data_IF_750386318203
#
_entry.id   IF_750386318203
#
_cell.length_a   1.000
_cell.length_b   1.000
_cell.length_c   1.000
_cell.angle_alpha   90.00
_cell.angle_beta   90.00
_cell.angle_gamma   90.00
#
_symmetry.space_group_name_H-M   'P 1'
#
loop_
_entity.id
_entity.type
_entity.pdbx_description
1 polymer ?
#
# COMPACT_ATOMS: atom_id res chain seq x y z
N UNK A 1 -17.73 5.92 26.06
CA UNK A 1 -15.90 5.29 25.93
C UNK A 1 -16.31 3.84 25.19
N UNK A 2 -15.71 4.17 23.76
CA UNK A 2 -15.59 2.34 22.97
C UNK A 2 -14.36 2.02 23.12
N UNK A 3 -14.68 0.97 23.72
CA UNK A 3 -13.22 -0.18 24.24
C UNK A 3 -12.71 -0.73 22.58
N UNK A 4 -12.32 0.33 21.70
CA UNK A 4 -11.26 0.50 20.53
C UNK A 4 -10.36 1.29 20.76
N UNK A 5 -9.85 2.25 21.45
CA UNK A 5 -8.89 3.47 21.11
C UNK A 5 -7.58 3.14 21.89
N UNK A 6 -7.05 2.28 22.05
CA UNK A 6 -5.94 1.73 22.47
C UNK A 6 -4.80 0.95 21.58
N UNK A 7 -3.83 1.64 20.86
CA UNK A 7 -2.44 1.55 20.04
C UNK A 7 -2.82 0.54 18.51
N UNK A 8 -4.03 0.56 18.20
CA UNK A 8 -4.89 0.51 16.67
C UNK A 8 -3.71 1.22 15.10
N UNK A 9 -3.06 -0.11 14.45
CA UNK A 9 -2.40 1.02 13.55
C UNK A 9 -3.73 1.31 12.98
N UNK A 10 -4.24 2.13 11.64
CA UNK A 10 -5.51 2.40 10.89
C UNK A 10 -4.89 1.70 9.81
N UNK A 11 -4.89 0.71 9.11
CA UNK A 11 -4.70 0.48 7.93
C UNK A 11 -5.89 0.52 6.96
N UNK A 12 -7.25 0.18 7.16
CA UNK A 12 -7.91 0.59 6.88
C UNK A 12 -8.63 1.92 6.24
N UNK A 13 -8.80 2.53 7.34
CA UNK A 13 -9.36 4.27 7.00
C UNK A 13 -7.89 4.96 6.37
N UNK A 14 -6.53 4.18 6.61
CA UNK A 14 -5.55 4.79 5.45
C UNK A 14 -6.00 4.20 4.32
N UNK A 15 -5.94 3.26 3.80
CA UNK A 15 -6.45 2.94 2.60
C UNK A 15 -7.45 3.60 2.16
N UNK A 16 -8.56 3.83 2.30
CA UNK A 16 -10.08 5.02 1.90
C UNK A 16 -9.45 6.13 1.89
N UNK A 17 -8.01 6.66 2.65
CA UNK A 17 -7.86 7.94 2.21
C UNK A 17 -7.14 7.76 1.11
N UNK A 18 -6.55 7.20 0.75
CA UNK A 18 -5.31 6.76 -0.36
C UNK A 18 -6.41 7.10 -1.28
N UNK A 19 -7.59 5.90 -1.71
CA UNK A 19 -8.66 6.18 -2.92
C UNK A 19 -9.16 7.47 -3.07
N UNK A 20 -10.07 8.03 -2.21
CA UNK A 20 -10.04 9.74 -1.98
C UNK A 20 -9.02 10.43 -2.74
N UNK A 21 -7.63 10.33 -2.13
CA UNK A 21 -6.77 11.74 -2.45
C UNK A 21 -6.43 11.32 -4.11
N UNK A 22 -6.39 9.91 -4.65
CA UNK A 22 -6.24 9.58 -6.06
C UNK A 22 -7.60 9.94 -6.92
N UNK A 23 -8.55 9.79 -6.22
CA UNK A 23 -9.52 10.42 -7.24
C UNK A 23 -9.89 12.33 -7.52
N UNK A 24 -9.22 12.74 -5.78
CA UNK A 24 -9.57 14.05 -5.82
C UNK A 24 -8.36 14.77 -7.09
N UNK A 25 -7.00 14.05 -7.00
CA UNK A 25 -5.63 14.72 -7.46
C UNK A 25 -6.42 14.27 -9.23
N UNK A 26 -7.25 13.32 -9.64
CA UNK A 26 -7.82 13.18 -11.21
C UNK A 26 -8.67 13.86 -10.85
N UNK A 27 -9.21 14.59 -10.50
CA UNK A 27 -10.75 15.26 -10.67
C UNK A 27 -9.76 16.88 -10.87
N UNK A 28 -8.49 16.65 -10.23
CA UNK A 28 -8.20 18.31 -10.55
C UNK A 28 -6.89 18.29 -11.92
N UNK A 29 -7.01 16.96 -12.67
CA UNK A 29 -6.28 16.73 -13.82
C UNK A 29 -4.83 16.34 -13.60
N UNK A 30 -4.84 16.12 -12.23
CA UNK A 30 -3.37 15.88 -11.62
C UNK A 30 -2.78 14.40 -12.46
N UNK A 31 -1.62 13.90 -13.31
CA UNK A 31 -1.45 12.96 -12.78
C UNK A 31 -0.21 12.16 -12.12
N UNK A 32 -0.19 12.51 -11.07
CA UNK A 32 0.73 12.17 -9.78
C UNK A 32 0.48 12.67 -8.43
N UNK A 33 0.77 11.71 -8.09
CA UNK A 33 0.08 11.86 -6.52
C UNK A 33 1.44 11.07 -5.22
N UNK A 34 1.99 12.16 -4.32
CA UNK A 34 2.61 11.64 -3.28
C UNK A 34 2.03 12.48 -1.96
N UNK A 35 1.89 11.25 -0.96
CA UNK A 35 1.55 11.92 0.43
C UNK A 35 1.91 10.47 1.49
N UNK A 36 1.96 11.36 2.56
CA UNK A 36 2.32 10.69 3.80
C UNK A 36 1.06 10.56 4.72
N UNK A 37 0.97 9.45 5.18
CA UNK A 37 -0.49 9.33 6.33
C UNK A 37 0.58 8.52 7.39
N UNK A 38 0.05 8.87 8.62
CA UNK A 38 0.29 8.74 10.01
C UNK A 38 -0.99 7.35 10.00
N UNK A 39 -0.27 6.61 10.70
CA UNK A 39 -1.08 5.25 11.15
C UNK A 39 -1.20 5.16 12.75
N UNK A 40 -0.27 6.09 13.62
CA UNK A 40 -0.38 6.02 15.24
C UNK A 40 0.66 5.12 15.59
N UNK A 41 1.11 5.10 16.64
CA UNK A 41 2.19 4.40 17.17
C UNK A 41 3.82 4.48 16.60
N UNK A 42 3.83 5.67 15.77
CA UNK A 42 4.94 5.88 15.31
C UNK A 42 4.71 5.15 13.92
N UNK A 43 4.26 3.96 13.45
CA UNK A 43 3.46 3.63 12.29
C UNK A 43 3.36 4.76 11.27
N UNK A 44 3.69 4.65 9.70
CA UNK A 44 3.19 5.75 8.55
C UNK A 44 3.39 5.00 7.29
N UNK A 45 2.70 5.56 6.48
CA UNK A 45 2.29 5.34 5.30
C UNK A 45 2.88 6.37 4.03
N UNK A 46 3.56 5.72 3.05
CA UNK A 46 3.58 6.78 1.91
C UNK A 46 3.33 6.36 0.81
N UNK A 47 2.61 6.95 0.02
CA UNK A 47 2.32 6.62 -1.33
C UNK A 47 2.79 7.45 -2.29
N UNK A 48 3.44 6.89 -3.25
CA UNK A 48 3.47 7.26 -4.52
C UNK A 48 3.46 7.08 -5.79
N UNK A 49 2.68 7.57 -6.44
CA UNK A 49 1.67 7.31 -7.62
C UNK A 49 1.76 8.08 -8.51
N UNK A 50 2.18 7.75 -9.72
CA UNK A 50 1.98 8.46 -10.93
C UNK A 50 2.07 8.04 -12.70
N UNK A 51 1.19 8.43 -12.62
CA UNK A 51 0.61 7.93 -13.89
C UNK A 51 1.26 8.70 -15.12
N UNK A 52 1.94 7.64 -16.30
CA UNK A 52 2.56 8.52 -17.41
C UNK A 52 1.43 8.58 -18.82
N UNK A 53 0.37 8.26 -18.63
CA UNK A 53 -0.72 8.30 -19.62
C UNK A 53 -2.04 9.43 -19.44
N UNK A 54 -1.79 9.58 -18.32
CA UNK A 54 -3.21 10.67 -18.30
C UNK A 54 -3.22 11.29 -16.89
N UNK A 55 -4.78 11.97 -16.41
CA UNK A 55 -5.17 11.89 -14.78
C UNK A 55 -5.16 10.79 -14.01
N UNK A 56 -5.15 11.09 -12.97
CA UNK A 56 -4.80 9.68 -12.02
C UNK A 56 -6.36 8.93 -11.85
N UNK A 57 -6.82 8.16 -11.94
CA UNK A 57 -8.11 7.38 -11.91
C UNK A 57 -8.03 6.22 -11.23
N UNK A 58 -8.64 6.08 -10.05
CA UNK A 58 -8.31 4.42 -9.41
C UNK A 58 -8.66 3.20 -10.06
N UNK A 59 -9.80 3.60 -10.76
CA UNK A 59 -10.22 2.52 -11.53
C UNK A 59 -9.76 2.19 -12.82
N UNK A 60 -8.58 3.35 -13.44
CA UNK A 60 -8.03 2.59 -14.72
C UNK A 60 -7.09 2.07 -14.04
N UNK A 61 -7.31 1.22 -15.76
CA UNK A 61 -6.04 -0.47 -15.80
C UNK A 61 -4.76 0.06 -16.45
N UNK A 62 -3.89 -0.01 -15.61
CA UNK A 62 -2.59 -0.11 -15.77
C UNK A 62 -2.03 -0.93 -16.12
N UNK A 63 -1.01 -0.87 -17.13
CA UNK A 63 0.23 -1.55 -17.21
C UNK A 63 2.00 -1.53 -16.45
N UNK A 64 2.64 -1.98 -15.84
CA UNK A 64 3.28 -1.12 -15.32
C UNK A 64 4.99 -0.61 -15.89
N UNK A 65 4.76 -0.25 -17.09
CA UNK A 65 5.64 0.59 -17.99
C UNK A 65 4.59 1.98 -18.40
N UNK A 66 3.58 1.82 -18.14
CA UNK A 66 2.39 3.15 -17.69
C UNK A 66 2.18 4.02 -16.72
N UNK A 67 2.82 3.03 -15.04
CA UNK A 67 2.67 3.57 -13.78
C UNK A 67 3.62 3.43 -13.01
N UNK A 68 4.00 4.49 -12.64
CA UNK A 68 4.90 4.59 -11.44
C UNK A 68 4.31 4.16 -10.59
N UNK A 69 4.62 3.28 -9.58
CA UNK A 69 3.70 2.87 -8.44
C UNK A 69 4.80 2.40 -7.19
N UNK A 70 4.33 3.17 -5.43
CA UNK A 70 5.26 2.74 -4.82
C UNK A 70 4.13 3.11 -3.27
N UNK A 71 3.98 2.11 -2.37
CA UNK A 71 3.69 1.96 -1.26
C UNK A 71 4.43 1.50 0.28
N UNK A 72 4.94 2.90 0.33
CA UNK A 72 6.25 2.56 1.73
C UNK A 72 5.73 2.33 3.09
N UNK A 73 6.00 1.75 3.76
CA UNK A 73 5.33 1.83 5.42
C UNK A 73 7.08 2.07 6.21
N UNK A 74 6.65 2.27 7.20
CA UNK A 74 7.46 3.37 8.14
C UNK A 74 6.94 3.44 9.49
N UNK A 75 8.07 2.71 10.75
CA UNK A 75 8.19 2.69 11.90
C UNK A 75 9.19 3.82 12.75
N UNK A 76 8.45 5.00 12.92
CA UNK A 76 9.74 6.36 13.39
C UNK A 76 10.08 6.41 12.15
N UNK A 77 11.49 6.37 12.30
CA UNK A 77 12.15 6.80 10.92
C UNK A 77 12.99 5.28 10.12
N UNK A 78 12.44 4.23 10.90
CA UNK A 78 12.73 2.68 10.14
C UNK A 78 12.11 2.33 8.92
N UNK A 79 12.02 2.48 7.88
CA UNK A 79 11.35 1.88 6.50
C UNK A 79 11.37 0.25 6.72
N UNK A 80 10.12 -0.52 6.70
CA UNK A 80 9.74 -1.66 7.34
C UNK A 80 9.36 -3.06 6.27
N UNK A 81 8.34 -2.50 5.33
CA UNK A 81 8.02 -2.74 4.11
C UNK A 81 7.80 -2.00 2.99
N UNK A 82 8.26 -2.38 1.72
CA UNK A 82 7.51 -1.14 0.48
C UNK A 82 6.78 -2.41 -0.51
N UNK A 83 5.97 -2.13 -0.75
CA UNK A 83 5.25 -2.74 -2.58
C UNK A 83 5.65 -1.41 -3.64
N UNK A 84 6.40 -1.77 -4.75
CA UNK A 84 6.41 -1.07 -5.68
C UNK A 84 6.49 -1.90 -7.48
N UNK A 85 6.19 -0.66 -8.52
CA UNK A 85 6.37 -1.97 -9.77
C UNK A 85 8.11 -1.72 -10.16
N UNK A 86 8.49 -2.68 -10.26
CA UNK A 86 9.96 -2.75 -11.34
C UNK A 86 9.68 -1.58 -12.31
N UNK A 87 10.95 -1.10 -12.45
CA UNK A 87 11.13 -0.28 -13.54
C UNK A 87 11.41 -1.27 -15.03
N UNK A 88 11.03 -2.13 -15.20
CA UNK A 88 10.64 -2.90 -16.59
C UNK A 88 9.37 -2.59 -17.19
N UNK A 89 8.88 -2.41 -17.67
CA UNK A 89 7.82 -2.20 -18.03
C UNK A 89 6.96 -3.82 -18.42
N UNK A 90 7.49 -4.76 -19.10
CA UNK A 90 7.27 -5.66 -19.12
C UNK A 90 6.60 -6.89 -17.90
N UNK A 91 7.17 -5.99 -16.72
CA UNK A 91 6.79 -6.87 -15.12
C UNK A 91 5.43 -7.07 -15.26
N UNK A 92 5.08 -7.97 -14.77
CA UNK A 92 3.68 -8.87 -14.50
C UNK A 92 3.46 -8.86 -13.19
N UNK A 93 4.18 -8.31 -12.09
CA UNK A 93 4.61 -8.60 -10.65
C UNK A 93 4.62 -6.97 -9.99
N UNK A 94 4.07 -7.19 -8.28
CA UNK A 94 5.05 -5.73 -8.13
C UNK A 94 5.94 -6.73 -6.37
N UNK A 95 6.78 -5.35 -6.49
CA UNK A 95 7.95 -6.13 -5.73
C UNK A 95 8.03 -5.86 -4.06
N UNK A 96 8.16 -6.91 -3.35
CA UNK A 96 8.26 -6.72 -2.11
C UNK A 96 9.37 -6.39 -1.68
N UNK A 97 9.85 -5.38 -1.10
CA UNK A 97 10.71 -4.90 -0.39
C UNK A 97 11.24 -4.95 1.17
N UNK A 98 11.32 -5.29 1.98
CA UNK A 98 11.95 -5.59 3.69
C UNK A 98 12.96 -5.16 3.68
N UNK A 99 13.16 -4.48 4.81
CA UNK A 99 14.23 -4.30 5.44
C UNK A 99 14.95 -5.00 5.80
N UNK A 100 16.23 -4.71 5.71
CA UNK A 100 17.53 -6.17 5.88
C UNK A 100 17.73 -6.11 7.53
N UNK A 101 17.42 -8.04 7.56
CA UNK A 101 16.98 -8.34 9.10
C UNK A 101 15.97 -9.34 9.23
N UNK A 102 14.71 -8.72 8.27
CA UNK A 102 13.59 -9.97 8.13
C UNK A 102 13.68 -10.22 7.03
N UNK A 103 13.57 -11.66 6.69
CA UNK A 103 13.72 -12.76 5.96
C UNK A 103 13.67 -11.97 4.45
N UNK A 104 15.09 -12.93 3.89
CA UNK A 104 15.13 -12.56 1.96
C UNK A 104 14.11 -12.99 1.95
N UNK A 105 13.02 -12.46 1.27
CA UNK A 105 12.32 -12.88 0.18
C UNK A 105 11.78 -11.64 -1.03
N UNK A 106 12.72 -11.58 -1.71
CA UNK A 106 11.73 -10.34 -2.73
C UNK A 106 10.72 -11.32 -3.68
N UNK A 107 9.95 -11.52 -2.71
CA UNK A 107 8.66 -12.03 -3.34
C UNK A 107 8.20 -10.86 -3.89
N UNK A 108 7.35 -11.62 -5.35
CA UNK A 108 7.07 -11.07 -6.48
C UNK A 108 5.59 -11.30 -6.29
N UNK A 109 4.69 -10.50 -6.41
CA UNK A 109 3.61 -10.13 -6.19
C UNK A 109 2.38 -10.66 -7.90
N UNK A 110 2.56 -11.93 -8.67
CA UNK A 110 2.05 -11.98 -9.50
C UNK A 110 0.88 -10.55 -9.60
N UNK A 111 0.22 -9.76 -10.94
CA UNK A 111 -0.76 -9.51 -11.26
C UNK A 111 -1.26 -10.14 -12.44
N UNK A 112 -2.75 -10.27 -11.80
CA UNK A 112 -3.78 -10.84 -12.96
C UNK A 112 -3.96 -9.98 -14.15
N UNK A 113 -3.03 -10.08 -15.13
CA UNK A 113 -2.85 -9.21 -16.27
C UNK A 113 -2.65 -7.72 -15.94
N UNK A 114 -3.70 -6.54 -16.28
CA UNK A 114 -3.57 -5.57 -16.48
C UNK A 114 -4.79 -4.55 -14.73
N UNK A 115 -3.80 -4.71 -13.46
CA UNK A 115 -4.77 -3.89 -12.50
C UNK A 115 -5.50 -2.63 -12.97
N UNK A 116 -5.71 -2.75 -11.94
CA UNK A 116 -6.50 -0.99 -11.74
C UNK A 116 -5.56 -0.13 -10.62
N UNK A 117 -5.35 0.76 -10.52
CA UNK A 117 -4.55 1.45 -9.54
C UNK A 117 -4.91 1.21 -8.17
N UNK A 118 -6.15 1.03 -7.81
CA UNK A 118 -6.83 0.91 -6.45
C UNK A 118 -6.75 -0.80 -6.59
N UNK A 119 -6.67 -1.64 -6.72
CA UNK A 119 -6.29 -3.19 -6.80
C UNK A 119 -4.61 -3.26 -6.37
N UNK A 120 -3.99 -2.54 -7.40
CA UNK A 120 -2.11 -2.10 -6.57
C UNK A 120 -2.36 -1.85 -5.29
N UNK A 121 -3.29 -0.56 -4.96
CA UNK A 121 -3.37 0.05 -3.58
C UNK A 121 -3.67 -1.06 -2.94
N UNK A 122 -4.83 -1.86 -2.91
CA UNK A 122 -5.27 -2.92 -1.94
C UNK A 122 -4.51 -3.95 -1.79
N UNK A 123 -3.62 -4.62 -2.88
CA UNK A 123 -2.73 -5.37 -2.67
C UNK A 123 -1.48 -5.26 -1.82
N UNK A 124 -1.36 -3.84 -1.54
CA UNK A 124 0.22 -3.54 -0.82
C UNK A 124 -0.45 -3.18 0.61
N UNK A 125 -2.35 -2.89 1.24
CA UNK A 125 -2.41 -3.01 2.29
C UNK A 125 -3.09 -4.56 3.21
N UNK A 126 -3.23 -5.48 2.03
CA UNK A 126 -3.84 -6.80 2.70
C UNK A 126 -2.01 -7.21 2.61
N UNK A 127 -1.20 -7.20 1.98
CA UNK A 127 0.10 -7.89 2.04
C UNK A 127 0.99 -7.18 3.60
N UNK A 128 0.55 -5.38 4.22
CA UNK A 128 1.36 -5.21 5.24
C UNK A 128 0.45 -5.85 6.39
N UNK A 129 -0.77 -5.95 6.05
CA UNK A 129 -1.10 -6.93 7.30
C UNK A 129 -1.21 -8.23 7.78
N UNK A 130 -0.56 -8.65 7.06
CA UNK A 130 -0.03 -10.10 6.96
C UNK A 130 1.94 -10.15 8.16
N UNK A 131 2.40 -8.48 7.52
CA UNK A 131 3.77 -8.45 7.59
C UNK A 131 3.95 -7.91 8.89
N UNK A 132 3.21 -6.86 9.26
CA UNK A 132 2.79 -6.05 10.69
C UNK A 132 2.81 -6.82 11.60
N UNK A 133 1.90 -7.77 12.19
CA UNK A 133 2.12 -8.90 13.24
C UNK A 133 3.44 -9.99 12.73
N UNK A 134 3.77 -10.07 12.06
CA UNK A 134 5.33 -10.90 12.16
C UNK A 134 6.29 -10.03 12.44
N UNK A 135 6.56 -8.86 12.23
CA UNK A 135 7.82 -7.91 12.72
C UNK A 135 7.26 -7.29 14.04
N UNK A 136 6.37 -7.15 14.33
CA UNK A 136 5.68 -6.16 15.55
C UNK A 136 4.77 -7.04 16.31
N UNK A 137 5.17 -7.65 16.41
CA UNK A 137 4.44 -8.62 17.88
C UNK A 137 3.54 -8.14 18.96
N UNK A 138 2.65 -8.21 19.12
CA UNK A 138 1.79 -7.62 19.96
C UNK A 138 0.92 -6.32 19.93
N UNK A 139 1.02 -5.78 18.34
CA UNK A 139 -0.14 -4.83 18.05
C UNK A 139 -1.13 -5.44 17.45
N UNK A 140 -2.26 -4.49 17.76
CA UNK A 140 -3.33 -4.58 17.43
C UNK A 140 -3.56 -4.27 15.78
N UNK A 141 -4.44 -4.45 14.65
CA UNK A 141 -4.87 -4.00 13.78
C UNK A 141 -6.57 -3.74 13.27
N UNK A 142 -6.37 -2.65 12.58
CA UNK A 142 -7.89 -2.81 12.14
C UNK A 142 -7.85 -2.61 10.05
N UNK A 143 -8.06 -3.70 9.91
CA UNK A 143 -8.36 -4.11 8.22
C UNK A 143 -9.81 -3.92 7.66
N UNK A 144 -10.36 -3.31 6.65
CA UNK A 144 -11.86 -3.74 6.10
C UNK A 144 -11.80 -4.64 5.54
N UNK A 145 -11.10 -5.66 5.07
CA UNK A 145 -11.01 -7.26 5.00
C UNK A 145 -11.47 -7.94 6.07
N UNK A 146 -12.99 -7.90 6.20
CA UNK A 146 -13.17 -8.29 7.56
C UNK A 146 -12.34 -9.87 7.53
N UNK A 147 -11.93 -10.58 8.73
CA UNK A 147 -11.56 -12.21 8.49
C UNK A 147 -12.20 -13.00 7.83
N UNK A 148 -11.91 -13.51 7.13
CA UNK A 148 -12.11 -15.29 7.02
C UNK A 148 -11.18 -16.15 7.35
N UNK A 149 -10.83 -16.50 8.65
CA UNK A 149 -9.87 -17.21 8.87
C UNK A 149 -9.33 -17.51 10.22
N UNK A 150 -10.09 -17.75 11.19
CA UNK A 150 -9.95 -18.75 12.68
C UNK A 150 -9.56 -20.40 11.90
N UNK A 151 -8.44 -20.89 12.05
CA UNK A 151 -8.42 -21.79 12.00
C UNK A 151 -7.08 -22.42 12.44
#
# INVERSE_FOLDING_TARGET
>A
MRLGEKYGCDLWNCESRIYAEIDAAGARGESAFKKRFDLGDGHNVQADIRDFTGPLDNQKRVYAGGLQFGINFWKDSEAYYRLDFDKNPTDTYLHEHFASGTRTMDEHLPLSGTPSISECVSMAFDKATTIIPWKFSGTTFTSGTAFSGFV
#
